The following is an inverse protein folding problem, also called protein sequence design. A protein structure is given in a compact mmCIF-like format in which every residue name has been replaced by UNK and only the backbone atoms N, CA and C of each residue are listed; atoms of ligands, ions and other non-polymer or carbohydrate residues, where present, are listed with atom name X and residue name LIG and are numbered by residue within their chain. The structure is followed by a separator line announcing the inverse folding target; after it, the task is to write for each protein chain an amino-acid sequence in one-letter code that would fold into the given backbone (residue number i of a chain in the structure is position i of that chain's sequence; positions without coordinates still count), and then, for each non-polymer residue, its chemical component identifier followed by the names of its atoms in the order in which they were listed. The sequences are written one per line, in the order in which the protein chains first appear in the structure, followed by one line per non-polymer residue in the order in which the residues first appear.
data_IF_226904996880
#
_entry.id   IF_226904996880
#
_cell.length_a   1.000
_cell.length_b   1.000
_cell.length_c   1.000
_cell.angle_alpha   90.00
_cell.angle_beta   90.00
_cell.angle_gamma   90.00
#
_symmetry.space_group_name_H-M   'P 1'
#
loop_
_entity.id
_entity.type
_entity.pdbx_description
1 polymer ?
#
# COMPACT_ATOMS: atom_id res chain seq x y z
N UNK A 1 -19.81 -1.26 33.66
CA UNK A 1 -18.83 -0.84 33.05
C UNK A 1 -18.82 -0.34 31.93
N UNK A 2 -18.69 1.06 32.07
CA UNK A 2 -18.55 1.55 30.69
C UNK A 2 -17.84 2.19 30.24
N UNK A 3 -16.99 1.44 29.31
CA UNK A 3 -15.43 1.93 28.94
C UNK A 3 -15.48 2.71 27.86
N UNK A 4 -15.22 4.20 28.41
CA UNK A 4 -14.69 5.17 27.86
C UNK A 4 -13.74 5.16 26.49
N UNK A 5 -14.09 5.00 25.59
CA UNK A 5 -13.54 4.90 24.49
C UNK A 5 -12.56 6.39 24.25
N UNK A 6 -11.32 6.39 24.36
CA UNK A 6 -10.94 7.58 24.71
C UNK A 6 -10.75 8.12 23.05
N UNK A 7 -11.68 9.17 23.44
CA UNK A 7 -11.26 10.59 21.90
C UNK A 7 -10.36 10.51 21.27
N UNK A 8 -9.11 10.32 21.49
CA UNK A 8 -8.31 9.89 20.51
C UNK A 8 -8.04 9.12 19.58
N UNK A 9 -8.54 7.91 19.81
CA UNK A 9 -8.72 6.56 19.70
C UNK A 9 -9.50 6.97 18.38
N UNK A 10 -11.03 7.65 18.25
CA UNK A 10 -11.91 7.57 17.85
C UNK A 10 -11.64 8.84 16.77
N UNK A 11 -10.79 9.79 17.08
CA UNK A 11 -9.84 10.53 16.09
C UNK A 11 -9.21 9.65 14.77
N UNK A 12 -8.35 9.08 15.53
CA UNK A 12 -7.38 8.64 14.66
C UNK A 12 -8.00 7.38 14.08
N UNK A 13 -8.97 6.58 14.10
CA UNK A 13 -9.86 6.12 12.96
C UNK A 13 -10.51 6.98 12.04
N UNK A 14 -11.27 7.68 12.41
CA UNK A 14 -11.99 9.10 11.72
C UNK A 14 -10.93 8.96 10.65
N UNK A 15 -9.95 9.94 10.71
CA UNK A 15 -8.75 10.24 9.87
C UNK A 15 -8.39 9.00 9.29
N UNK A 16 -7.90 7.60 9.21
CA UNK A 16 -8.06 6.30 8.83
C UNK A 16 -8.51 6.49 7.76
N UNK A 17 -10.14 6.45 7.98
CA UNK A 17 -11.07 6.72 7.41
C UNK A 17 -11.18 7.42 6.26
N UNK A 18 -10.92 8.37 6.46
CA UNK A 18 -10.90 9.95 5.80
C UNK A 18 -9.98 9.41 4.31
N UNK A 19 -8.72 9.42 5.14
CA UNK A 19 -7.68 8.81 4.61
C UNK A 19 -7.70 7.82 3.49
N UNK A 20 -8.86 6.69 3.85
CA UNK A 20 -8.92 5.60 2.66
C UNK A 20 -10.38 5.90 1.89
N UNK A 21 -11.07 6.71 2.22
CA UNK A 21 -11.93 7.21 1.68
C UNK A 21 -11.51 8.00 0.23
N UNK A 22 -10.75 9.01 0.62
CA UNK A 22 -9.85 10.24 -0.30
C UNK A 22 -9.15 9.67 -1.52
N UNK A 23 -7.94 8.07 -0.81
CA UNK A 23 -7.53 7.22 -1.91
C UNK A 23 -8.35 6.74 -2.60
N UNK A 24 -9.97 6.05 -2.63
CA UNK A 24 -10.63 5.63 -3.38
C UNK A 24 -11.31 6.61 -4.41
N UNK A 25 -11.71 7.48 -3.57
CA UNK A 25 -12.37 8.76 -4.25
C UNK A 25 -11.14 9.14 -5.54
N UNK A 26 -9.92 9.32 -5.35
CA UNK A 26 -8.93 10.23 -5.93
C UNK A 26 -8.45 8.86 -7.24
N UNK A 27 -8.35 7.46 -6.88
CA UNK A 27 -8.31 6.64 -7.82
C UNK A 27 -9.23 6.23 -9.02
N UNK A 28 -10.46 6.71 -8.26
CA UNK A 28 -11.80 6.42 -9.01
C UNK A 28 -11.91 7.79 -10.16
N UNK A 29 -11.82 8.67 -9.94
CA UNK A 29 -12.09 10.42 -10.25
C UNK A 29 -11.41 10.99 -10.78
N UNK A 30 -10.28 11.08 -10.10
CA UNK A 30 -9.16 11.33 -10.35
C UNK A 30 -8.80 13.02 -10.26
N UNK A 31 -8.83 14.08 -10.64
CA UNK A 31 -9.22 15.53 -10.13
C UNK A 31 -10.94 15.81 -10.05
N UNK A 32 -11.41 15.09 -11.05
CA UNK A 32 -13.07 15.15 -10.68
C UNK A 32 -13.68 14.69 -9.06
N UNK A 33 -12.39 14.53 -8.62
CA UNK A 33 -12.83 13.93 -7.01
C UNK A 33 -13.38 14.85 -6.16
N UNK A 34 -14.89 14.62 -5.95
CA UNK A 34 -15.29 16.16 -4.74
C UNK A 34 -15.11 15.76 -3.29
N UNK A 35 -14.18 16.18 -2.83
CA UNK A 35 -13.80 16.93 -1.24
C UNK A 35 -15.30 16.61 -0.59
N UNK A 36 -16.26 17.14 -0.96
CA UNK A 36 -17.48 17.69 0.29
C UNK A 36 -18.38 16.13 0.17
N UNK A 37 -17.88 15.18 -1.28
CA UNK A 37 -18.09 13.76 -0.74
C UNK A 37 -17.44 12.87 -0.25
N UNK A 38 -15.98 13.35 -0.51
CA UNK A 38 -15.58 11.89 0.03
C UNK A 38 -15.82 12.59 1.67
N UNK A 39 -15.69 13.87 2.57
CA UNK A 39 -15.71 14.16 3.90
C UNK A 39 -17.35 13.61 4.15
N UNK A 40 -18.55 13.61 3.67
CA UNK A 40 -19.48 12.56 3.93
C UNK A 40 -19.35 11.46 3.66
N UNK A 41 -18.90 10.73 2.62
CA UNK A 41 -18.69 9.14 2.89
C UNK A 41 -18.19 8.95 3.79
N UNK A 42 -16.83 9.21 4.34
CA UNK A 42 -15.90 9.20 5.67
C UNK A 42 -16.81 9.38 6.96
N UNK A 43 -18.17 10.17 7.06
CA UNK A 43 -18.45 10.34 7.94
C UNK A 43 -18.14 11.64 8.65
N UNK A 44 -17.41 12.85 8.22
CA UNK A 44 -16.72 13.67 8.60
C UNK A 44 -16.99 15.24 8.36
N UNK A 45 -17.31 15.97 8.69
CA UNK A 45 -17.39 17.40 8.69
C UNK A 45 -16.79 18.41 7.52
N UNK A 46 -17.11 18.44 6.50
CA UNK A 46 -16.15 19.53 5.98
C UNK A 46 -15.19 20.19 6.01
N UNK A 47 -15.50 20.99 6.67
CA UNK A 47 -15.19 21.76 7.62
C UNK A 47 -13.84 21.54 8.68
N UNK A 48 -13.92 20.16 9.36
CA UNK A 48 -12.76 18.96 9.66
C UNK A 48 -11.78 18.79 8.75
N UNK A 49 -12.52 18.00 7.69
CA UNK A 49 -11.49 18.17 6.66
C UNK A 49 -10.51 19.12 6.56
N UNK A 50 -11.11 20.37 5.95
CA UNK A 50 -10.44 21.82 5.93
C UNK A 50 -9.40 22.01 6.64
N UNK A 51 -9.52 21.86 8.22
CA UNK A 51 -8.76 22.01 8.78
C UNK A 51 -7.93 21.01 8.92
N UNK A 52 -7.69 19.82 9.04
CA UNK A 52 -6.49 19.29 8.66
C UNK A 52 -5.94 19.13 7.33
N UNK A 53 -6.63 18.99 6.71
CA UNK A 53 -6.37 19.10 5.02
C UNK A 53 -6.50 20.74 4.08
N UNK A 54 -5.26 21.44 4.63
CA UNK A 54 -6.14 22.93 3.97
C UNK A 54 -6.27 23.04 2.01
N UNK A 55 -5.55 21.99 1.81
CA UNK A 55 -5.83 22.07 0.03
C UNK A 55 -6.24 20.50 -0.30
N UNK A 56 -6.58 20.31 -1.70
CA UNK A 56 -6.58 19.34 -1.90
C UNK A 56 -5.23 18.62 -2.35
N UNK A 57 -4.56 18.94 -2.53
CA UNK A 57 -3.31 17.99 -2.59
C UNK A 57 -2.57 17.19 -1.16
N UNK A 58 -2.66 18.38 -0.56
CA UNK A 58 -2.25 18.14 1.20
C UNK A 58 -3.24 16.52 1.90
N UNK A 59 -4.19 16.60 1.46
CA UNK A 59 -5.53 15.40 1.11
C UNK A 59 -4.86 14.31 0.57
N UNK A 60 -4.46 14.31 -0.92
CA UNK A 60 -3.84 13.66 -1.92
C UNK A 60 -2.70 13.24 -1.25
N UNK A 61 -1.82 13.81 -0.89
CA UNK A 61 -0.63 13.51 -0.30
C UNK A 61 -0.71 12.72 0.66
N UNK A 62 -1.28 12.92 1.87
CA UNK A 62 -1.30 12.41 3.10
C UNK A 62 -2.46 11.12 2.61
N UNK A 63 -3.53 11.13 1.78
CA UNK A 63 -4.07 9.51 1.36
C UNK A 63 -2.99 8.74 0.64
N UNK A 64 -2.26 9.03 0.04
CA UNK A 64 -1.37 8.08 -0.85
C UNK A 64 0.04 7.78 0.24
N UNK A 65 0.07 8.43 1.14
CA UNK A 65 1.06 8.19 2.17
C UNK A 65 0.56 7.19 2.71
N UNK A 66 -0.64 7.56 3.54
CA UNK A 66 -1.03 6.08 4.61
C UNK A 66 -1.48 4.74 3.83
N UNK A 67 -2.22 4.78 2.29
CA UNK A 67 -2.08 3.83 1.74
C UNK A 67 -0.67 3.17 1.52
N UNK A 68 0.23 3.47 1.41
CA UNK A 68 1.40 3.07 1.41
C UNK A 68 2.31 2.07 2.88
N UNK A 69 2.11 3.28 3.99
CA UNK A 69 2.53 3.14 5.22
C UNK A 69 1.50 1.92 5.45
N UNK A 70 0.26 1.63 5.15
CA UNK A 70 -0.72 0.45 5.65
C UNK A 70 -0.04 -0.79 4.80
N UNK A 71 0.52 -0.50 3.74
CA UNK A 71 0.88 -1.86 2.88
C UNK A 71 2.33 -1.86 3.63
N UNK A 72 3.30 -1.02 4.16
CA UNK A 72 4.49 -1.69 4.51
C UNK A 72 4.55 -2.41 6.43
N UNK A 73 3.30 -1.85 6.66
CA UNK A 73 2.93 -2.11 8.17
C UNK A 73 2.42 -3.80 7.76
N UNK A 74 1.40 -4.03 6.96
CA UNK A 74 1.18 -5.62 6.83
C UNK A 74 2.38 -6.57 6.94
N UNK A 75 3.62 -6.26 6.60
CA UNK A 75 4.91 -7.04 6.85
C UNK A 75 4.75 -7.60 8.08
N UNK A 76 4.83 -6.55 9.00
CA UNK A 76 5.12 -7.23 10.24
C UNK A 76 4.07 -8.33 10.95
N UNK A 77 2.96 -8.55 10.45
CA UNK A 77 1.39 -9.23 10.33
C UNK A 77 1.66 -9.89 10.05
N UNK A 78 1.85 -10.43 8.55
CA UNK A 78 2.10 -11.30 7.97
C UNK A 78 3.20 -12.42 7.79
N UNK A 79 4.62 -11.61 8.26
CA UNK A 79 5.43 -12.24 9.28
C UNK A 79 5.29 -12.98 10.83
N UNK A 80 4.38 -12.49 11.05
CA UNK A 80 3.64 -13.58 12.50
C UNK A 80 2.41 -15.03 12.22
N UNK A 81 2.41 -14.51 11.25
CA UNK A 81 0.96 -15.39 10.96
C UNK A 81 1.17 -16.85 9.57
N UNK A 82 2.84 -16.33 9.04
CA UNK A 82 2.73 -17.30 8.12
C UNK A 82 4.18 -17.58 7.78
N UNK A 83 4.75 -18.83 7.35
CA UNK A 83 5.83 -18.92 7.43
C UNK A 83 6.27 -17.64 6.31
N UNK A 84 7.97 -17.33 6.34
CA UNK A 84 8.72 -16.13 5.83
C UNK A 84 8.85 -16.13 4.25
N UNK A 85 8.57 -17.24 3.61
CA UNK A 85 8.38 -17.55 2.17
C UNK A 85 6.75 -16.75 1.43
N UNK A 86 5.69 -17.46 2.35
CA UNK A 86 4.51 -16.80 2.04
C UNK A 86 4.32 -16.10 2.41
N UNK A 87 4.72 -15.10 4.04
CA UNK A 87 4.58 -13.98 3.92
C UNK A 87 5.18 -12.86 2.79
N UNK A 88 6.63 -13.30 2.29
CA UNK A 88 6.93 -12.33 1.35
C UNK A 88 6.28 -12.29 0.17
N UNK A 89 5.75 -13.75 0.02
CA UNK A 89 4.87 -13.29 -1.48
C UNK A 89 3.47 -12.63 -1.42
N UNK A 90 2.70 -13.01 -0.51
CA UNK A 90 1.80 -12.61 0.49
C UNK A 90 2.22 -10.61 0.31
N UNK A 91 3.02 -10.53 1.22
CA UNK A 91 3.28 -9.20 0.83
C UNK A 91 3.95 -8.05 -0.11
N UNK A 92 4.53 -8.64 -1.26
CA UNK A 92 4.68 -8.52 -2.56
C UNK A 92 3.21 -8.33 -3.39
N UNK A 93 2.04 -9.39 -2.87
CA UNK A 93 1.28 -9.39 -3.82
C UNK A 93 0.29 -8.06 -2.99
N UNK A 94 0.08 -7.53 -1.70
CA UNK A 94 -1.01 -6.59 -1.52
C UNK A 94 0.30 -5.75 -1.88
N UNK A 95 1.25 -5.36 -2.07
CA UNK A 95 2.45 -4.38 -2.62
C UNK A 95 1.59 -3.77 -4.32
N UNK A 96 2.09 -4.70 -5.22
CA UNK A 96 1.40 -4.47 -6.44
C UNK A 96 -0.02 -4.21 -6.41
N UNK A 97 -0.92 -4.77 -6.06
CA UNK A 97 -1.82 -4.71 -5.59
C UNK A 97 -2.65 -3.10 -5.29
N UNK A 98 -1.77 -3.10 -4.14
CA UNK A 98 -1.52 -1.32 -3.78
C UNK A 98 -0.87 -0.56 -5.03
N UNK A 99 -0.37 -0.45 -5.26
CA UNK A 99 0.11 0.06 -6.35
C UNK A 99 -0.81 0.32 -7.60
N UNK A 100 -1.30 -0.66 -8.28
CA UNK A 100 -2.36 -0.18 -8.79
C UNK A 100 -3.32 0.50 -8.59
N UNK A 101 -3.90 0.34 -7.21
CA UNK A 101 -4.75 1.17 -6.57
C UNK A 101 -4.51 2.87 -6.78
N UNK A 102 -3.03 2.71 -6.26
CA UNK A 102 -2.75 4.10 -5.88
C UNK A 102 -2.02 4.71 -7.36
N UNK A 103 -2.45 4.22 -8.56
CA UNK A 103 -1.79 4.83 -9.57
C UNK A 103 -1.88 6.31 -9.74
N UNK A 104 -3.74 5.97 -10.08
CA UNK A 104 -4.43 7.29 -10.10
C UNK A 104 -4.07 8.50 -9.35
N UNK A 105 -3.57 8.18 -7.68
CA UNK A 105 -3.10 8.98 -7.20
C UNK A 105 -1.33 9.73 -7.48
N UNK A 106 -0.65 8.46 -7.90
CA UNK A 106 0.86 8.82 -8.39
C UNK A 106 0.94 9.62 -9.19
N UNK A 107 -0.39 9.84 -10.67
CA UNK A 107 -0.40 10.58 -11.60
C UNK A 107 -0.50 11.85 -11.32
N UNK A 108 -1.29 12.35 -10.23
CA UNK A 108 -1.69 13.68 -9.88
C UNK A 108 -0.42 13.90 -8.83
N UNK A 109 0.34 13.87 -8.35
CA UNK A 109 1.19 13.83 -7.19
C UNK A 109 2.93 14.26 -8.04
N UNK A 110 3.45 13.81 -8.92
CA UNK A 110 4.17 13.73 -9.91
C UNK A 110 5.07 12.96 -9.15
N UNK A 111 6.62 13.31 -8.96
CA UNK A 111 7.91 12.43 -8.86
C UNK A 111 8.62 12.50 -7.02
N UNK A 112 7.93 13.74 -6.77
CA UNK A 112 8.21 14.60 -5.32
C UNK A 112 7.70 13.42 -4.41
N UNK A 113 6.79 12.34 -4.28
CA UNK A 113 6.42 11.57 -3.08
C UNK A 113 7.14 10.61 -3.39
N UNK A 114 7.97 9.98 -4.15
CA UNK A 114 8.39 8.84 -3.73
C UNK A 114 9.75 8.37 -3.32
N UNK A 115 10.15 9.18 -2.83
CA UNK A 115 11.42 9.44 -1.64
C UNK A 115 11.37 8.74 -0.16
N UNK A 116 10.05 9.07 0.67
CA UNK A 116 9.82 8.85 1.99
C UNK A 116 8.91 7.52 1.92
N UNK A 117 8.28 7.46 0.72
CA UNK A 117 7.34 6.12 0.61
C UNK A 117 8.12 5.00 0.34
N UNK A 118 9.30 5.22 -0.40
CA UNK A 118 10.24 4.56 -1.05
C UNK A 118 11.12 3.81 0.82
N UNK A 119 11.04 4.33 1.89
CA UNK A 119 11.84 4.18 2.83
C UNK A 119 10.98 3.06 3.74
N UNK A 120 9.87 2.79 3.85
CA UNK A 120 9.00 2.30 4.80
C UNK A 120 8.91 0.95 4.06
N UNK A 121 8.27 0.93 2.68
CA UNK A 121 8.68 -0.03 1.89
C UNK A 121 9.87 -1.07 1.66
N UNK A 122 10.89 0.10 1.66
CA UNK A 122 12.18 -1.12 1.79
C UNK A 122 12.27 -2.20 2.94
N UNK A 123 11.95 -0.76 3.78
CA UNK A 123 12.44 -1.56 5.34
C UNK A 123 11.36 -3.02 5.53
N UNK A 124 10.40 -2.80 4.83
CA UNK A 124 9.52 -3.75 5.21
C UNK A 124 9.98 -5.23 3.92
N UNK A 125 10.32 -4.64 2.82
CA UNK A 125 10.91 -5.66 2.05
C UNK A 125 12.07 -6.03 2.47
N UNK A 126 13.08 -5.79 3.46
CA UNK A 126 14.17 -6.40 3.27
C UNK A 126 14.54 -7.00 4.97
N UNK A 127 12.94 -6.68 5.72
CA UNK A 127 13.01 -7.91 6.81
C UNK A 127 12.54 -9.25 6.02
N UNK A 128 11.19 -9.02 5.83
CA UNK A 128 10.73 -10.15 5.23
C UNK A 128 12.06 -11.13 4.16
N UNK A 129 12.49 -10.07 3.25
CA UNK A 129 13.75 -10.80 2.69
C UNK A 129 14.80 -12.07 3.14
N UNK A 130 15.36 -11.01 4.45
CA UNK A 130 15.83 -11.53 5.37
C UNK A 130 15.42 -13.07 6.14
N UNK A 131 14.21 -12.83 6.61
CA UNK A 131 13.79 -14.06 7.14
C UNK A 131 13.57 -14.83 6.35
N UNK A 132 13.11 -14.99 5.14
CA UNK A 132 12.66 -16.07 3.94
C UNK A 132 14.29 -16.44 3.96
N UNK A 133 15.41 -15.87 3.53
CA UNK A 133 16.84 -16.24 3.43
C UNK A 133 17.24 -17.00 4.46
N UNK A 134 17.20 -16.57 5.57
CA UNK A 134 17.15 -17.27 6.96
C UNK A 134 16.66 -18.31 7.10
N UNK A 135 14.90 -18.71 6.57
CA UNK A 135 14.66 -20.24 6.70
C UNK A 135 14.91 -20.78 5.62
N UNK A 136 15.30 -20.52 4.69
CA UNK A 136 16.56 -20.99 3.17
C UNK A 136 15.09 -21.69 2.17
N UNK A 137 13.72 -20.26 2.45
CA UNK A 137 12.90 -20.00 1.15
C UNK A 137 13.08 -19.38 0.32
N UNK A 138 14.31 -18.57 0.53
CA UNK A 138 14.66 -17.94 -0.51
C UNK A 138 16.13 -17.90 -1.08
N UNK A 139 16.44 -17.62 -1.98
CA UNK A 139 18.17 -17.84 -2.39
C UNK A 139 19.07 -16.74 -1.75
N UNK A 140 19.99 -16.59 -1.31
CA UNK A 140 20.70 -15.88 -0.07
C UNK A 140 21.14 -14.78 -1.49
N UNK A 141 21.82 -14.35 -2.50
CA UNK A 141 21.50 -13.37 -3.33
C UNK A 141 20.88 -12.57 -3.56
N UNK A 142 19.60 -12.65 -3.69
CA UNK A 142 18.42 -11.98 -3.44
C UNK A 142 18.48 -11.03 -2.97
N UNK A 143 18.74 -9.58 -3.24
CA UNK A 143 18.60 -8.20 -2.58
C UNK A 143 17.19 -7.85 -2.89
N UNK A 144 16.42 -6.92 -1.60
CA UNK A 144 15.26 -6.65 -1.29
C UNK A 144 14.77 -5.27 -2.17
N UNK A 145 15.85 -4.84 -3.10
CA UNK A 145 15.50 -3.69 -3.79
C UNK A 145 15.46 -4.55 -5.43
N UNK A 146 15.50 -5.62 -5.32
CA UNK A 146 15.65 -6.60 -6.28
C UNK A 146 13.77 -6.74 -6.63
N UNK A 147 13.49 -7.79 -5.50
CA UNK A 147 12.27 -7.79 -5.66
C UNK A 147 11.10 -6.89 -5.81
N UNK A 148 11.83 -5.68 -5.02
CA UNK A 148 10.42 -4.63 -5.51
C UNK A 148 10.75 -3.84 -6.94
N UNK A 149 11.78 -3.96 -7.66
CA UNK A 149 11.74 -3.54 -8.78
C UNK A 149 11.04 -4.88 -10.02
N UNK A 150 11.14 -5.87 -9.06
CA UNK A 150 10.63 -7.12 -9.68
C UNK A 150 8.74 -7.55 -9.57
N UNK A 151 8.42 -6.49 -8.70
CA UNK A 151 7.20 -6.13 -8.31
C UNK A 151 6.40 -5.01 -9.33
N UNK A 152 7.38 -4.26 -9.15
CA UNK A 152 7.14 -2.65 -10.01
C UNK A 152 7.05 -3.42 -11.58
N UNK A 153 7.67 -4.19 -12.08
CA UNK A 153 7.53 -4.41 -13.90
C UNK A 153 6.49 -6.13 -13.70
N UNK A 154 6.04 -6.59 -12.69
CA UNK A 154 4.82 -7.32 -12.32
C UNK A 154 3.66 -6.19 -12.74
N UNK A 155 3.52 -5.40 -12.11
CA UNK A 155 2.52 -4.56 -12.14
C UNK A 155 2.49 -3.43 -13.23
N UNK A 156 4.07 -3.29 -13.61
CA UNK A 156 3.46 -2.72 -15.12
C UNK A 156 2.96 -3.87 -16.75
N UNK A 157 3.29 -4.94 -15.99
CA UNK A 157 3.16 -6.04 -17.08
C UNK A 157 1.37 -6.33 -16.62
N UNK A 158 0.96 -6.36 -15.49
CA UNK A 158 -0.71 -6.83 -15.52
C UNK A 158 -1.53 -5.89 -15.78
N UNK A 159 -0.96 -4.16 -16.02
CA UNK A 159 -1.63 -2.83 -16.66
C UNK A 159 -1.70 -3.12 -18.04
N UNK A 160 -0.72 -3.90 -18.72
CA UNK A 160 -0.68 -3.96 -20.57
C UNK A 160 -1.67 -5.22 -20.67
N UNK A 161 -2.25 -6.00 -19.73
CA UNK A 161 -2.72 -7.40 -19.51
C UNK A 161 -4.94 -6.90 -19.97
N UNK A 162 -5.54 -7.33 -20.57
CA UNK A 162 -7.19 -7.93 -21.18
C UNK A 162 -7.81 -8.48 -19.73
N UNK A 163 -7.90 -7.67 -18.92
CA UNK A 163 -8.31 -8.56 -17.24
C UNK A 163 -8.22 -7.54 -15.88
N UNK A 164 -8.54 -8.37 -15.10
CA UNK A 164 -8.13 -7.80 -13.47
C UNK A 164 -6.82 -7.46 -13.34
N UNK A 165 -6.04 -6.87 -13.92
CA UNK A 165 -4.73 -6.81 -13.18
C UNK A 165 -4.93 -7.19 -11.28
N UNK A 166 -5.31 -6.97 -10.67
CA UNK A 166 -4.76 -7.57 -9.72
C UNK A 166 -4.72 -9.11 -9.13
N UNK A 167 -5.43 -10.12 -10.10
CA UNK A 167 -5.90 -11.20 -10.23
C UNK A 167 -4.36 -11.80 -10.96
N UNK A 168 -3.90 -10.59 -12.32
CA UNK A 168 -3.00 -10.94 -12.60
C UNK A 168 -1.56 -11.15 -11.85
N UNK A 169 -1.31 -9.73 -11.00
CA UNK A 169 0.02 -9.62 -10.20
C UNK A 169 -0.24 -10.70 -9.63
N UNK A 170 -0.42 -11.13 -8.63
CA UNK A 170 -0.70 -12.08 -7.96
C UNK A 170 0.14 -13.34 -8.42
N UNK A 171 -0.67 -13.58 -9.69
CA UNK A 171 -0.37 -15.01 -10.35
C UNK A 171 1.48 -14.62 -11.15
N UNK A 172 1.59 -13.63 -11.23
CA UNK A 172 3.06 -13.30 -12.11
C UNK A 172 3.82 -13.64 -10.82
N UNK A 173 3.62 -12.71 -9.47
CA UNK A 173 4.47 -13.11 -8.78
C UNK A 173 4.80 -14.31 -8.01
N UNK A 174 3.27 -15.34 -7.95
CA UNK A 174 3.80 -16.50 -7.88
C UNK A 174 4.92 -17.61 -8.69
N UNK A 175 4.63 -17.06 -10.20
CA UNK A 175 5.25 -17.60 -10.70
C UNK A 175 6.82 -17.26 -10.88
N UNK A 176 6.93 -16.04 -10.82
CA UNK A 176 8.06 -15.33 -10.34
C UNK A 176 9.01 -15.74 -9.33
N UNK A 177 8.49 -15.90 -8.22
CA UNK A 177 8.89 -16.23 -6.39
C UNK A 177 9.67 -17.36 -6.76
N UNK A 178 8.34 -18.34 -7.39
CA UNK A 178 8.68 -19.91 -7.68
C UNK A 178 10.46 -20.03 -8.29
N UNK A 179 10.48 -18.91 -9.11
CA UNK A 179 12.10 -18.56 -9.54
C UNK A 179 13.18 -18.61 -9.17
N UNK A 180 12.76 -18.14 -7.73
CA UNK A 180 13.69 -18.06 -6.95
C UNK A 180 13.80 -18.39 -5.44
N UNK A 181 13.04 -19.47 -5.29
CA UNK A 181 13.23 -20.78 -4.13
C UNK A 181 14.17 -21.37 -4.26
N UNK A 182 14.84 -21.71 -3.01
CA UNK A 182 15.96 -22.44 -2.72
C UNK A 182 15.58 -24.05 -3.61
N UNK A 183 16.56 -24.33 -4.28
CA UNK A 183 16.99 -25.84 -5.00
C UNK A 183 17.65 -27.09 -3.88
#
# INVERSE_FOLDING_TARGET
MTQVRPMRADARRNRERLLAVAAEAFAERGEGASLDDIARRAGVGVGTLYRHFPTRQALLEAAYLDRIEAIAARAGKLAAERAPGEALLEWLAELGAGMLRVRGLKALLGTAVDTACGECVRGAAGRLVRAAQEEGTLRPDVEPVEVLRLVHGVVTAAESAAGDGTTDVRRYLSLLMGGLERR
#
